data_IF_773247739210
#
_entry.id   IF_773247739210
#
_cell.length_a   1.000
_cell.length_b   1.000
_cell.length_c   1.000
_cell.angle_alpha   90.00
_cell.angle_beta   90.00
_cell.angle_gamma   90.00
#
_symmetry.space_group_name_H-M   'P 1'
#
loop_
_entity.id
_entity.type
_entity.pdbx_description
1 polymer ?
#
# COMPACT_ATOMS: atom_id res chain seq x y z
N UNK A 1 -24.25 13.18 -35.55
CA UNK A 1 -23.77 12.18 -34.31
C UNK A 1 -24.79 12.02 -33.26
N UNK A 2 -25.42 10.37 -33.25
CA UNK A 2 -26.54 10.07 -32.52
C UNK A 2 -26.16 9.76 -30.99
N UNK A 3 -26.90 10.39 -30.07
CA UNK A 3 -26.31 10.32 -28.86
C UNK A 3 -26.26 8.50 -28.33
N UNK A 4 -27.12 7.89 -29.03
CA UNK A 4 -27.00 6.66 -28.42
C UNK A 4 -25.52 5.77 -29.01
N UNK A 5 -24.81 6.78 -30.22
CA UNK A 5 -23.25 6.16 -30.74
C UNK A 5 -22.02 7.24 -29.57
N UNK A 6 -22.67 8.10 -28.53
CA UNK A 6 -21.42 8.40 -27.84
C UNK A 6 -21.60 7.69 -26.69
N UNK A 7 -22.80 7.41 -26.23
CA UNK A 7 -22.64 6.34 -24.61
C UNK A 7 -21.94 4.76 -25.24
N UNK A 8 -22.36 4.70 -26.51
CA UNK A 8 -21.56 3.21 -26.78
C UNK A 8 -20.28 3.46 -27.01
N UNK A 9 -19.56 4.45 -27.67
CA UNK A 9 -18.10 5.30 -27.23
C UNK A 9 -17.47 5.12 -25.84
N UNK A 10 -18.32 5.93 -24.62
CA UNK A 10 -17.76 6.02 -23.65
C UNK A 10 -17.81 4.70 -23.08
N UNK A 11 -19.24 4.19 -23.17
CA UNK A 11 -18.61 2.65 -22.46
C UNK A 11 -17.55 2.20 -22.67
N UNK A 12 -17.58 2.05 -23.66
CA UNK A 12 -16.38 1.07 -24.78
C UNK A 12 -14.83 1.26 -24.15
N UNK A 13 -14.66 2.80 -24.04
CA UNK A 13 -13.66 3.21 -23.83
C UNK A 13 -13.63 3.20 -22.26
N UNK A 14 -14.14 3.90 -21.26
CA UNK A 14 -14.16 3.34 -20.09
C UNK A 14 -13.86 2.25 -19.38
N UNK A 15 -14.62 0.87 -19.89
CA UNK A 15 -14.20 -0.49 -19.26
C UNK A 15 -13.17 -1.00 -19.08
N UNK A 16 -12.45 -0.88 -20.20
CA UNK A 16 -10.80 -1.19 -21.28
C UNK A 16 -9.69 -0.15 -19.97
N UNK A 17 -10.27 1.21 -19.99
CA UNK A 17 -9.26 1.61 -19.40
C UNK A 17 -9.52 1.97 -17.79
N UNK A 18 -10.20 1.76 -17.19
CA UNK A 18 -10.68 1.41 -15.53
C UNK A 18 -9.98 0.44 -15.65
N UNK A 19 -9.39 -0.79 -16.31
CA UNK A 19 -8.76 -1.83 -15.81
C UNK A 19 -7.32 -1.83 -15.87
N UNK A 20 -7.01 -0.71 -17.10
CA UNK A 20 -5.56 -0.39 -17.00
C UNK A 20 -5.11 0.61 -15.90
N UNK A 21 -5.95 1.32 -15.33
CA UNK A 21 -5.86 2.41 -14.42
C UNK A 21 -6.34 1.85 -13.14
N UNK A 22 -6.40 0.86 -12.41
CA UNK A 22 -6.87 -0.10 -11.63
C UNK A 22 -5.36 -0.15 -10.98
N UNK A 23 -4.42 -0.85 -11.61
CA UNK A 23 -3.47 -1.79 -11.64
C UNK A 23 -1.86 -0.35 -11.56
N UNK A 24 -1.41 -0.68 -10.28
CA UNK A 24 0.39 0.06 -10.12
C UNK A 24 1.01 0.01 -11.14
N UNK A 25 1.55 0.79 -11.82
CA UNK A 25 3.19 -0.15 -12.64
C UNK A 25 3.71 -0.89 -11.61
N UNK A 26 4.41 -1.50 -12.10
CA UNK A 26 5.36 -2.62 -11.15
C UNK A 26 6.31 -1.59 -10.40
N UNK A 27 7.42 -0.32 -10.85
CA UNK A 27 7.77 0.49 -10.82
C UNK A 27 7.18 1.14 -9.41
N UNK A 28 5.88 1.56 -9.08
CA UNK A 28 5.29 1.46 -8.11
C UNK A 28 5.39 0.92 -6.87
N UNK A 29 4.93 -0.92 -7.39
CA UNK A 29 4.96 -1.48 -6.19
C UNK A 29 5.74 -1.93 -5.87
N UNK A 30 6.87 -1.89 -6.43
CA UNK A 30 8.64 -1.92 -5.82
C UNK A 30 8.91 -0.74 -4.65
N UNK A 31 8.63 0.44 -5.49
CA UNK A 31 8.90 1.52 -4.51
C UNK A 31 8.27 1.30 -2.85
N UNK A 32 6.94 0.98 -3.45
CA UNK A 32 6.53 0.44 -2.24
C UNK A 32 6.61 -0.45 -1.17
N UNK A 33 7.41 -1.09 -1.76
CA UNK A 33 8.25 -2.45 -1.04
C UNK A 33 9.62 -2.16 -0.56
N UNK A 34 10.32 -1.52 -1.19
CA UNK A 34 11.31 -0.67 -0.47
C UNK A 34 11.19 0.23 0.21
N UNK A 35 10.20 1.34 0.89
CA UNK A 35 9.50 2.26 1.47
C UNK A 35 9.41 1.51 3.35
N UNK A 36 8.59 0.56 2.79
CA UNK A 36 8.58 -1.15 3.78
C UNK A 36 9.29 -1.45 4.16
N UNK A 37 10.15 -2.16 3.63
CA UNK A 37 11.62 -2.81 3.65
C UNK A 37 12.67 -1.66 4.17
N UNK A 38 12.86 -0.63 3.96
CA UNK A 38 13.88 0.57 4.85
C UNK A 38 13.13 0.74 6.10
N UNK A 39 11.93 1.15 6.08
CA UNK A 39 10.99 1.10 7.83
C UNK A 39 10.88 0.21 8.08
N UNK A 40 10.74 -1.33 8.02
CA UNK A 40 10.77 -2.05 8.62
C UNK A 40 12.31 -2.64 9.67
N UNK A 41 13.45 -2.25 8.53
CA UNK A 41 14.65 -1.85 9.15
C UNK A 41 15.17 -1.63 10.00
N UNK A 42 14.01 -0.03 10.06
CA UNK A 42 15.06 0.66 10.99
C UNK A 42 15.04 0.06 12.51
N UNK A 43 16.39 0.50 13.23
CA UNK A 43 16.42 0.74 14.27
C UNK A 43 16.19 1.86 15.13
N UNK A 44 15.64 1.27 16.73
CA UNK A 44 14.80 3.05 17.44
C UNK A 44 15.96 3.50 17.68
N UNK A 45 15.80 4.81 17.33
CA UNK A 45 16.31 6.42 17.65
C UNK A 45 17.17 6.41 16.03
N UNK A 46 16.85 5.88 15.07
CA UNK A 46 17.75 6.38 13.75
C UNK A 46 17.20 7.71 13.36
N UNK A 47 18.05 8.44 12.98
CA UNK A 47 17.77 10.25 12.71
C UNK A 47 16.95 10.38 11.09
N UNK A 48 16.14 9.38 10.91
CA UNK A 48 15.04 9.27 9.62
C UNK A 48 13.95 9.68 10.52
N UNK A 49 13.98 11.43 10.48
CA UNK A 49 12.61 11.80 11.64
C UNK A 49 10.95 11.55 10.77
N UNK A 50 10.76 11.04 9.35
CA UNK A 50 10.11 10.95 8.79
C UNK A 50 9.60 9.47 8.68
N UNK A 51 10.28 8.29 9.49
CA UNK A 51 9.99 6.93 9.72
C UNK A 51 9.44 6.96 10.94
N UNK A 52 8.14 6.24 11.56
CA UNK A 52 7.85 5.99 13.01
C UNK A 52 9.31 5.00 13.32
N UNK A 53 9.17 5.15 14.69
CA UNK A 53 10.13 4.23 15.34
C UNK A 53 9.35 2.59 16.01
N UNK A 54 8.15 2.94 15.92
CA UNK A 54 7.22 2.05 16.29
C UNK A 54 5.88 1.87 15.57
N UNK A 55 5.69 0.74 14.97
CA UNK A 55 4.36 -0.01 14.20
C UNK A 55 3.42 -0.37 14.93
N UNK A 56 1.80 -0.65 14.75
CA UNK A 56 1.16 -1.15 15.73
C UNK A 56 0.77 -2.48 14.94
N UNK A 57 0.56 -2.67 13.92
CA UNK A 57 0.95 -3.83 12.94
C UNK A 57 1.30 -3.52 11.29
N UNK A 58 1.16 -5.10 10.63
CA UNK A 58 2.02 -4.48 9.14
C UNK A 58 1.44 -3.37 8.17
N UNK A 59 -0.24 -3.29 8.46
CA UNK A 59 -1.50 -2.51 7.75
C UNK A 59 -1.28 -0.95 8.24
N UNK A 60 -0.94 -0.70 8.97
CA UNK A 60 -0.49 0.93 9.41
C UNK A 60 0.80 0.94 8.71
N UNK A 61 1.76 -0.18 8.52
CA UNK A 61 3.11 0.54 7.64
C UNK A 61 3.04 0.49 6.10
N UNK A 62 1.63 -0.59 5.89
CA UNK A 62 1.99 -0.54 4.68
C UNK A 62 0.87 1.12 4.30
N UNK A 63 -0.13 1.27 5.05
CA UNK A 63 -0.85 2.42 4.65
C UNK A 63 0.18 4.01 4.70
N UNK A 64 1.42 4.02 5.96
CA UNK A 64 2.31 5.30 5.79
C UNK A 64 3.13 5.04 4.44
N UNK A 65 3.42 3.71 3.81
CA UNK A 65 3.83 3.89 2.89
C UNK A 65 3.36 4.13 1.05
N UNK A 66 1.72 3.97 1.44
CA UNK A 66 1.32 4.28 0.52
C UNK A 66 1.25 5.93 0.48
N UNK A 67 0.77 6.47 2.16
CA UNK A 67 0.59 7.91 2.28
C UNK A 67 1.84 8.78 1.59
N UNK A 68 3.23 7.80 2.20
CA UNK A 68 4.81 8.79 1.69
C UNK A 68 4.79 8.92 0.09
N UNK A 69 4.17 8.16 -0.26
CA UNK A 69 3.97 8.31 -2.24
C UNK A 69 3.63 8.84 -2.73
N UNK A 70 2.38 9.40 -1.82
CA UNK A 70 1.14 10.26 -2.50
C UNK A 70 0.50 9.39 -3.29
N UNK A 71 0.49 8.15 -2.95
CA UNK A 71 -0.39 6.96 -3.66
C UNK A 71 -1.71 6.80 -3.37
N UNK A 72 -2.96 6.53 -3.75
CA UNK A 72 -4.44 6.61 -3.56
C UNK A 72 -4.45 4.74 -3.43
N UNK A 73 -4.87 4.42 -2.27
CA UNK A 73 -4.61 3.10 -2.25
C UNK A 73 -6.25 2.37 -2.83
N UNK A 74 -6.11 1.36 -3.33
CA UNK A 74 -7.24 0.80 -3.87
C UNK A 74 -8.50 0.40 -2.94
N UNK A 75 -9.36 0.72 -3.97
CA UNK A 75 -10.65 -0.55 -3.53
C UNK A 75 -10.78 -1.41 -3.55
N UNK A 76 -11.54 -2.39 -3.03
CA UNK A 76 -11.51 -3.88 -2.65
C UNK A 76 -12.24 -4.59 -4.08
N UNK A 77 -13.04 -3.90 -4.74
CA UNK A 77 -13.82 -3.90 -6.05
C UNK A 77 -12.57 -3.39 -7.49
N UNK A 78 -11.48 -3.11 -6.83
CA UNK A 78 -10.15 -2.78 -8.30
C UNK A 78 -9.18 -4.32 -8.20
N UNK A 79 -9.83 -5.51 -8.62
CA UNK A 79 -9.43 -6.85 -7.86
C UNK A 79 -8.20 -6.18 -8.21
N UNK A 80 -6.87 -6.47 -9.87
CA UNK A 80 -6.25 -6.31 -9.60
C UNK A 80 -4.88 -5.43 -8.84
N UNK A 81 -5.89 -4.16 -8.82
CA UNK A 81 -5.19 -3.07 -8.11
C UNK A 81 -5.06 -3.91 -5.91
N UNK A 82 -5.96 -4.43 -5.93
CA UNK A 82 -6.33 -5.20 -4.37
C UNK A 82 -5.35 -6.26 -4.46
N UNK A 83 -4.76 -6.99 -5.52
CA UNK A 83 -4.09 -7.76 -5.50
C UNK A 83 -2.91 -7.37 -5.11
N UNK A 84 -2.09 -6.32 -6.04
CA UNK A 84 -1.02 -6.08 -5.67
C UNK A 84 -0.79 -5.60 -4.54
N UNK A 85 -2.05 -4.66 -3.70
CA UNK A 85 -1.91 -4.26 -2.53
C UNK A 85 -2.05 -5.06 -1.35
N UNK A 86 -2.75 -6.46 -1.59
CA UNK A 86 -2.61 -7.46 -0.79
C UNK A 86 -1.05 -8.38 -0.96
N UNK A 87 -0.09 -8.46 -2.37
CA UNK A 87 1.15 -8.71 -2.12
C UNK A 87 1.80 -7.66 -1.60
N UNK A 88 1.72 -6.40 -1.56
CA UNK A 88 2.63 -5.48 -0.54
C UNK A 88 1.85 -5.38 1.10
N UNK A 89 1.22 -5.68 1.16
CA UNK A 89 0.89 -6.27 2.29
C UNK A 89 1.15 -7.50 2.94
N UNK A 90 1.37 -8.76 2.04
CA UNK A 90 2.23 -10.02 2.59
C UNK A 90 3.80 -9.64 2.85
N UNK A 91 4.39 -8.78 1.61
CA UNK A 91 5.99 -8.19 2.09
C UNK A 91 5.74 -7.55 3.43
N UNK A 92 5.38 -6.57 3.95
CA UNK A 92 4.67 -6.08 5.20
C UNK A 92 5.09 -6.92 6.41
N UNK A 93 4.05 -7.67 6.50
CA UNK A 93 4.12 -8.67 6.84
C UNK A 93 5.25 -9.84 7.04
N UNK A 94 6.29 -10.00 6.56
CA UNK A 94 7.64 -10.49 5.74
C UNK A 94 8.23 -9.83 6.27
N UNK A 95 8.75 -8.39 6.12
CA UNK A 95 9.35 -7.62 6.75
C UNK A 95 9.26 -7.44 8.23
N UNK A 96 8.17 -6.97 8.87
CA UNK A 96 8.22 -6.99 10.06
C UNK A 96 8.47 -8.35 10.70
N UNK A 97 8.56 -9.40 10.39
CA UNK A 97 8.86 -10.59 11.19
C UNK A 97 10.01 -10.95 11.17
N UNK A 98 10.63 -10.55 9.75
CA UNK A 98 12.29 -10.46 9.75
C UNK A 98 12.98 -9.76 10.60
N UNK A 99 12.38 -8.19 10.75
CA UNK A 99 13.55 -7.23 11.39
C UNK A 99 13.40 -6.98 12.71
N UNK A 100 11.88 -7.15 13.03
CA UNK A 100 11.61 -6.89 14.41
C UNK A 100 10.86 -8.35 15.09
N UNK A 101 10.42 -9.24 14.06
CA UNK A 101 10.22 -10.37 14.88
C UNK A 101 9.06 -10.30 15.85
N UNK A 102 8.60 -11.02 16.74
CA UNK A 102 7.54 -11.31 17.71
C UNK A 102 7.68 -10.48 19.29
N UNK A 103 9.10 -10.31 19.39
CA UNK A 103 9.79 -9.16 20.18
C UNK A 103 10.52 -7.91 19.87
N UNK A 104 9.66 -7.93 18.95
CA UNK A 104 9.29 -5.95 18.25
C UNK A 104 8.86 -4.82 19.76
N UNK A 105 9.61 -4.13 19.53
CA UNK A 105 8.67 -2.88 19.72
C UNK A 105 7.46 -2.30 18.93
N UNK A 106 6.50 -3.38 19.60
CA UNK A 106 4.87 -2.79 19.11
C UNK A 106 4.80 -1.39 19.91
N UNK A 107 3.85 -0.77 19.54
CA UNK A 107 3.16 0.09 19.23
C UNK A 107 1.70 -0.55 20.10
N UNK A 108 1.89 -1.17 21.54
CA UNK A 108 0.49 -1.27 22.08
C UNK A 108 -0.65 -0.45 21.51
N UNK A 109 -1.43 -0.31 21.24
CA UNK A 109 -2.56 0.34 21.43
C UNK A 109 -3.35 0.51 22.31
N UNK A 110 -3.18 1.27 23.31
CA UNK A 110 -3.59 1.18 24.00
C UNK A 110 -5.29 1.56 24.78
N UNK A 111 -5.41 0.27 25.14
CA UNK A 111 -6.95 -0.08 25.34
C UNK A 111 -6.42 0.68 26.58
N UNK A 112 -7.19 2.15 26.79
CA UNK A 112 -7.38 2.90 27.94
C UNK A 112 -8.69 2.14 29.02
N UNK A 113 -8.32 1.70 29.65
CA UNK A 113 -9.10 0.87 30.87
C UNK A 113 -10.19 2.21 31.44
#
# INVERSE_FOLDING_TARGET
MKYSEIVKLLEGTTAKNIKRLSELPAASTEHLKRLITKAASLKRGSRDEDIPDEWTNALELVHWAYEKSNIERPEPYMRNAWKQYEDVMGHAVRMLARFRGLDGNWRLSQINK
#
